data_IF_470858248347
#
_entry.id   IF_470858248347
#
_cell.length_a   1.000
_cell.length_b   1.000
_cell.length_c   1.000
_cell.angle_alpha   90.00
_cell.angle_beta   90.00
_cell.angle_gamma   90.00
#
_symmetry.space_group_name_H-M   'P 1'
#
loop_
_entity.id
_entity.type
_entity.pdbx_description
1 polymer ?
#
# COMPACT_ATOMS: atom_id res chain seq x y z
N UNK A 1 48.54 -3.81 11.57
CA UNK A 1 47.00 -3.69 11.97
C UNK A 1 46.54 -4.87 10.52
N UNK A 2 45.34 -5.66 11.29
CA UNK A 2 45.47 -7.21 10.82
C UNK A 2 44.16 -6.98 9.77
N UNK A 3 44.19 -7.46 8.64
CA UNK A 3 43.06 -8.23 7.63
C UNK A 3 41.75 -8.62 8.42
N UNK A 4 41.88 -9.02 9.90
CA UNK A 4 40.55 -9.42 10.89
C UNK A 4 39.75 -8.04 10.54
N UNK A 5 40.37 -7.30 11.25
CA UNK A 5 39.44 -6.08 11.91
C UNK A 5 38.86 -5.07 10.82
N UNK A 6 39.55 -5.28 8.99
CA UNK A 6 38.78 -4.74 7.93
C UNK A 6 37.60 -5.62 7.86
N UNK A 7 38.08 -7.28 7.81
CA UNK A 7 36.34 -7.93 7.52
C UNK A 7 35.40 -7.82 8.78
N UNK A 8 35.59 -7.97 10.33
CA UNK A 8 34.65 -7.45 10.95
C UNK A 8 33.92 -6.01 11.03
N UNK A 9 34.60 -5.15 10.67
CA UNK A 9 33.75 -3.75 10.18
C UNK A 9 33.02 -3.88 9.29
N UNK A 10 33.18 -4.57 8.06
CA UNK A 10 32.50 -4.46 7.03
C UNK A 10 31.03 -5.30 6.92
N UNK A 11 31.67 -6.69 7.77
CA UNK A 11 30.33 -7.16 8.21
C UNK A 11 29.38 -6.76 9.03
N UNK A 12 29.52 -6.00 10.13
CA UNK A 12 28.81 -5.05 11.30
C UNK A 12 27.76 -4.07 10.22
N UNK A 13 28.70 -3.98 8.95
CA UNK A 13 27.61 -2.64 8.11
C UNK A 13 26.88 -3.44 7.66
N UNK A 14 26.75 -4.40 6.91
CA UNK A 14 26.46 -5.21 6.31
C UNK A 14 25.07 -5.63 6.64
N UNK A 15 24.90 -6.44 7.96
CA UNK A 15 24.24 -6.41 9.06
C UNK A 15 23.31 -5.14 8.86
N UNK A 16 23.82 -4.53 9.81
CA UNK A 16 22.97 -2.85 9.87
C UNK A 16 22.21 -2.01 8.45
N UNK A 17 22.65 -2.12 7.73
CA UNK A 17 22.61 -1.91 6.01
C UNK A 17 20.70 -2.97 6.03
N UNK A 18 20.98 -4.16 6.12
CA UNK A 18 19.92 -5.09 5.52
C UNK A 18 18.63 -5.07 6.68
N UNK A 19 19.14 -4.63 7.97
CA UNK A 19 18.04 -4.69 9.18
C UNK A 19 17.70 -3.78 9.01
N UNK A 20 18.18 -2.49 8.63
CA UNK A 20 17.49 -1.30 8.01
C UNK A 20 16.64 -1.03 6.84
N UNK A 21 17.29 -1.63 5.69
CA UNK A 21 15.76 -2.04 4.47
C UNK A 21 14.96 -2.43 4.79
N UNK A 22 14.57 -3.70 5.89
CA UNK A 22 13.81 -4.41 6.16
C UNK A 22 12.32 -3.82 7.15
N UNK A 23 13.61 -3.01 8.08
CA UNK A 23 12.41 -1.93 8.61
C UNK A 23 11.77 -1.17 7.72
N UNK A 24 12.07 -0.63 7.00
CA UNK A 24 12.03 0.46 5.98
C UNK A 24 10.85 -0.11 5.04
N UNK A 25 11.27 -1.21 4.90
CA UNK A 25 9.93 -2.40 4.04
C UNK A 25 8.33 -2.76 4.51
N UNK A 26 8.88 -2.81 6.07
CA UNK A 26 7.75 -3.16 6.68
C UNK A 26 7.19 -1.82 7.15
N UNK A 27 7.34 -0.90 7.36
CA UNK A 27 6.82 0.31 7.36
C UNK A 27 6.20 0.70 5.95
N UNK A 28 6.36 0.58 4.98
CA UNK A 28 6.14 0.95 3.51
C UNK A 28 4.95 0.09 3.49
N UNK A 29 5.16 -1.46 3.70
CA UNK A 29 3.88 -2.34 3.86
C UNK A 29 3.07 -2.20 4.91
N UNK A 30 3.11 -1.50 6.19
CA UNK A 30 2.35 -1.08 7.05
C UNK A 30 1.22 0.08 6.61
N UNK A 31 2.26 0.82 6.14
CA UNK A 31 1.36 2.60 4.72
C UNK A 31 0.59 1.59 4.10
N UNK A 32 0.68 0.70 3.26
CA UNK A 32 0.04 0.29 2.14
C UNK A 32 -1.58 -0.33 3.43
N UNK A 33 -1.14 -1.07 4.39
CA UNK A 33 -2.65 -1.12 4.70
C UNK A 33 -3.31 -0.09 5.33
N UNK A 34 -2.58 0.65 5.91
CA UNK A 34 -3.72 2.30 6.43
C UNK A 34 -4.14 2.47 5.57
N UNK A 35 -3.33 2.96 4.63
CA UNK A 35 -3.97 3.36 2.90
C UNK A 35 -4.85 2.52 2.89
N UNK A 36 -5.13 1.30 2.47
CA UNK A 36 -6.26 0.89 2.13
C UNK A 36 -7.52 0.22 2.54
N UNK A 37 -7.38 0.19 4.20
CA UNK A 37 -8.12 0.60 5.23
C UNK A 37 -8.87 1.96 5.41
N UNK A 38 -8.46 3.21 5.13
CA UNK A 38 -8.70 4.16 5.23
C UNK A 38 -9.54 4.74 3.74
N UNK A 39 -8.93 4.16 2.80
CA UNK A 39 -9.19 3.84 0.95
C UNK A 39 -11.00 3.37 1.12
N UNK A 40 -10.98 1.87 1.62
CA UNK A 40 -12.25 0.84 2.06
C UNK A 40 -13.56 1.56 2.88
N UNK A 41 -12.75 2.23 4.00
CA UNK A 41 -13.86 2.70 5.40
C UNK A 41 -14.57 4.46 4.63
N UNK A 42 -13.82 4.78 4.26
CA UNK A 42 -14.28 6.10 3.62
C UNK A 42 -14.79 6.30 2.41
N UNK A 43 -14.63 5.32 1.24
CA UNK A 43 -15.44 5.37 0.22
C UNK A 43 -16.77 4.39 0.51
N UNK A 44 -16.63 3.50 1.80
CA UNK A 44 -18.41 3.10 2.14
C UNK A 44 -19.06 3.91 2.94
N UNK A 45 -18.59 4.54 3.96
CA UNK A 45 -19.07 5.61 4.45
C UNK A 45 -19.61 6.87 3.60
N UNK A 46 -18.78 7.13 2.85
CA UNK A 46 -19.55 8.38 1.77
C UNK A 46 -20.55 7.21 0.88
N UNK A 47 -20.46 6.38 0.44
CA UNK A 47 -21.61 6.00 -0.12
C UNK A 47 -22.99 5.68 0.29
N UNK A 48 -22.55 5.28 1.69
CA UNK A 48 -23.28 5.32 2.72
C UNK A 48 -24.62 6.69 3.12
N UNK A 49 -23.01 8.07 2.84
CA UNK A 49 -23.91 8.97 3.36
C UNK A 49 -24.88 9.44 1.92
N UNK A 50 -24.72 9.26 1.02
CA UNK A 50 -25.43 8.85 -0.53
C UNK A 50 -24.44 10.16 -1.76
N UNK A 51 -22.86 9.82 -1.64
CA UNK A 51 -22.35 10.21 -2.25
C UNK A 51 -22.20 9.40 -3.62
N UNK A 52 -22.19 9.11 -4.76
CA UNK A 52 -22.25 8.20 -5.63
C UNK A 52 -20.25 8.13 -5.85
N UNK A 53 -19.99 6.81 -6.24
CA UNK A 53 -18.78 6.20 -6.93
C UNK A 53 -18.35 6.82 -8.16
N UNK A 54 -17.65 7.31 -8.54
CA UNK A 54 -16.86 7.98 -9.65
C UNK A 54 -16.89 7.08 -10.52
N UNK A 55 -16.20 5.73 -10.51
CA UNK A 55 -15.60 4.98 -10.98
C UNK A 55 -16.64 4.03 -12.01
N UNK A 56 -17.25 4.25 -13.18
CA UNK A 56 -18.33 2.89 -13.29
C UNK A 56 -17.88 1.57 -13.52
N UNK A 57 -16.58 1.15 -13.40
CA UNK A 57 -16.15 -0.12 -13.15
C UNK A 57 -16.69 -0.62 -11.19
N UNK A 58 -15.89 0.34 -10.93
CA UNK A 58 -16.27 -0.12 -9.45
C UNK A 58 -17.82 -0.20 -9.09
N UNK A 59 -18.63 0.64 -9.46
CA UNK A 59 -20.31 0.97 -9.59
C UNK A 59 -20.74 -0.63 -10.11
N UNK A 60 -20.52 -0.90 -10.83
CA UNK A 60 -20.92 -2.50 -12.07
C UNK A 60 -20.23 -3.39 -10.55
N UNK A 61 -18.97 -3.61 -10.43
CA UNK A 61 -19.04 -4.32 -9.03
C UNK A 61 -19.82 -4.21 -8.09
N UNK A 62 -19.91 -2.72 -7.58
CA UNK A 62 -21.11 -2.80 -5.92
C UNK A 62 -22.32 -3.46 -6.64
N UNK A 63 -22.96 -3.20 -7.63
CA UNK A 63 -24.37 -3.59 -7.62
C UNK A 63 -24.31 -5.41 -8.33
N UNK A 64 -23.63 -6.19 -8.27
CA UNK A 64 -23.12 -7.45 -8.44
C UNK A 64 -22.80 -8.32 -7.12
N UNK A 65 -21.87 -7.39 -6.43
CA UNK A 65 -21.05 -7.91 -5.32
C UNK A 65 -21.27 -7.38 -3.86
N UNK A 66 -21.75 -6.34 -3.82
CA UNK A 66 -21.90 -5.34 -2.91
C UNK A 66 -20.69 -4.56 -2.54
N UNK A 67 -20.78 -3.76 -2.02
CA UNK A 67 -19.43 -2.51 -1.64
C UNK A 67 -18.11 -2.87 -1.06
N UNK A 68 -18.35 -3.64 0.16
CA UNK A 68 -17.08 -4.45 0.67
C UNK A 68 -16.40 -5.26 0.07
N UNK A 69 -17.10 -6.24 -0.78
CA UNK A 69 -16.42 -7.29 -1.37
C UNK A 69 -15.84 -7.19 -2.31
N UNK A 70 -16.18 -6.11 -3.37
CA UNK A 70 -15.76 -5.65 -4.79
C UNK A 70 -14.85 -5.02 -3.84
N UNK A 71 -14.63 -3.85 -3.32
CA UNK A 71 -13.57 -3.26 -2.92
C UNK A 71 -12.24 -3.91 -2.29
N UNK A 72 -12.70 -5.24 -1.73
CA UNK A 72 -11.73 -6.11 -0.95
C UNK A 72 -11.31 -7.24 -2.42
N UNK A 73 -12.07 -7.31 -3.39
CA UNK A 73 -11.63 -7.58 -4.90
C UNK A 73 -10.69 -7.34 -5.54
N UNK A 74 -11.08 -6.01 -5.94
CA UNK A 74 -10.38 -5.24 -6.63
C UNK A 74 -8.87 -4.53 -6.05
N UNK A 75 -8.93 -4.57 -4.95
CA UNK A 75 -7.65 -4.39 -3.83
C UNK A 75 -7.19 -5.06 -4.14
N UNK A 76 -7.34 -6.62 -3.87
CA UNK A 76 -6.53 -7.84 -3.45
C UNK A 76 -5.97 -8.35 -4.69
N UNK A 77 -6.72 -7.94 -6.07
CA UNK A 77 -5.89 -7.91 -7.30
C UNK A 77 -4.99 -6.66 -7.47
N UNK A 78 -5.00 -5.77 -6.92
CA UNK A 78 -3.49 -4.83 -6.87
C UNK A 78 -2.60 -5.12 -5.92
N UNK A 79 -2.92 -5.64 -4.95
CA UNK A 79 -1.70 -6.31 -3.48
C UNK A 79 -1.15 -7.93 -4.71
N UNK A 80 -2.13 -8.52 -5.27
CA UNK A 80 -1.61 -9.78 -6.04
C UNK A 80 -0.12 -9.44 -6.84
N UNK A 81 -0.55 -8.40 -7.61
CA UNK A 81 0.09 -7.76 -8.52
C UNK A 81 1.03 -7.16 -8.05
N UNK A 82 1.22 -6.43 -7.37
CA UNK A 82 1.82 -5.60 -6.36
C UNK A 82 2.94 -6.37 -4.99
N UNK A 83 3.23 -7.26 -5.02
CA UNK A 83 3.49 -8.79 -4.44
C UNK A 83 4.67 -9.49 -5.63
N UNK A 84 4.11 -9.38 -6.44
CA UNK A 84 4.70 -10.17 -7.65
C UNK A 84 5.92 -9.19 -8.11
N UNK A 85 5.15 -7.71 -8.09
CA UNK A 85 6.45 -7.04 -8.74
C UNK A 85 7.44 -7.35 -7.69
N UNK A 86 6.93 -6.23 -5.82
CA UNK A 86 7.66 -6.72 -5.51
C UNK A 86 9.23 -7.45 -5.25
N UNK A 87 8.74 -8.95 -5.66
CA UNK A 87 9.71 -9.99 -5.57
C UNK A 87 10.56 -10.24 -6.86
N UNK A 88 9.79 -9.28 -8.03
CA UNK A 88 10.66 -9.98 -9.66
C UNK A 88 11.33 -8.03 -10.10
N UNK A 89 11.30 -7.17 -8.94
CA UNK A 89 12.54 -6.05 -8.93
C UNK A 89 13.62 -6.17 -8.30
N UNK A 90 15.00 -5.84 -8.35
CA UNK A 90 16.03 -5.31 -7.86
C UNK A 90 15.67 -4.98 -6.55
N UNK A 91 16.59 -5.22 -5.12
CA UNK A 91 16.39 -4.83 -4.08
C UNK A 91 16.07 -3.42 -4.10
N UNK A 92 17.12 -2.32 -4.88
CA UNK A 92 16.86 -1.01 -4.54
C UNK A 92 15.69 -0.39 -5.50
N UNK A 93 15.20 -0.93 -5.80
CA UNK A 93 13.54 -0.73 -6.33
C UNK A 93 12.31 -0.96 -5.79
N UNK A 94 12.69 -2.24 -4.77
CA UNK A 94 11.52 -3.26 -4.16
C UNK A 94 10.51 -2.00 -3.39
N UNK A 95 11.04 -0.82 -2.67
CA UNK A 95 10.48 0.18 -1.68
C UNK A 95 9.26 0.84 -3.01
N UNK A 96 9.42 1.38 -3.82
CA UNK A 96 8.86 2.20 -4.60
C UNK A 96 7.41 0.69 -5.18
N UNK A 97 7.25 0.11 -4.37
CA UNK A 97 6.25 -1.35 -5.51
C UNK A 97 5.31 -0.59 -4.29
N UNK A 98 5.51 -0.71 -2.83
CA UNK A 98 4.58 -0.60 -1.76
C UNK A 98 4.13 1.14 -2.29
N UNK A 99 5.03 1.56 -1.87
CA UNK A 99 4.69 3.24 -2.39
C UNK A 99 3.63 3.35 -3.25
N UNK A 100 3.69 2.81 -4.74
CA UNK A 100 3.10 2.71 -6.08
C UNK A 100 1.62 2.58 -5.75
N UNK A 101 1.53 1.46 -4.61
CA UNK A 101 -0.03 1.63 -4.37
C UNK A 101 -0.37 1.96 -2.84
N UNK A 102 0.51 2.52 -1.96
CA UNK A 102 -0.25 3.32 -0.59
C UNK A 102 -0.86 4.76 -1.12
N UNK A 103 0.30 5.13 -2.22
CA UNK A 103 0.29 6.67 -2.56
C UNK A 103 -1.62 7.13 -3.31
N UNK A 104 -1.60 6.48 -4.22
CA UNK A 104 -2.99 6.24 -4.93
C UNK A 104 -4.17 5.95 -4.31
N UNK A 105 -4.10 5.05 -3.13
CA UNK A 105 -5.31 4.52 -2.08
C UNK A 105 -5.31 5.93 -0.97
N UNK A 106 -4.47 6.55 -0.48
CA UNK A 106 -4.05 7.84 0.60
C UNK A 106 -4.84 8.53 -0.09
N UNK A 107 -4.16 9.47 -1.42
CA UNK A 107 -4.76 10.04 -1.72
C UNK A 107 -6.48 9.97 -2.18
N UNK A 108 -6.69 8.78 -2.52
CA UNK A 108 -8.52 8.78 -2.77
C UNK A 108 -9.21 8.67 -1.12
N UNK A 109 -8.58 7.93 -0.20
CA UNK A 109 -8.96 8.34 1.49
C UNK A 109 -8.99 10.11 1.96
N UNK A 110 -7.94 10.55 1.40
CA UNK A 110 -8.22 12.45 1.95
C UNK A 110 -9.09 13.00 0.72
N UNK A 111 -9.29 12.44 -0.44
CA UNK A 111 -10.51 13.41 -1.51
C UNK A 111 -11.90 12.67 -0.40
N UNK A 112 -11.86 11.44 -0.40
CA UNK A 112 -13.15 10.63 -0.04
C UNK A 112 -13.63 11.64 1.55
N UNK A 113 -12.40 11.53 2.48
CA UNK A 113 -12.75 12.78 3.57
C UNK A 113 -12.78 13.79 3.66
N UNK A 114 -12.41 14.14 2.18
CA UNK A 114 -12.65 15.84 2.36
C UNK A 114 -14.15 16.13 1.73
N UNK A 115 -14.52 14.80 0.46
CA UNK A 115 -16.11 14.98 0.21
C UNK A 115 -17.33 14.93 1.49
N UNK A 116 -16.72 13.53 2.02
CA UNK A 116 -17.44 13.53 3.49
C UNK A 116 -17.70 14.53 4.82
N UNK A 117 -16.47 15.08 4.79
CA UNK A 117 -16.40 16.38 5.52
C UNK A 117 -17.54 17.83 4.69
N UNK A 118 -17.75 17.52 3.66
CA UNK A 118 -18.96 18.55 3.34
C UNK A 118 -19.72 18.22 2.77
N UNK A 119 -20.59 17.09 3.35
CA UNK A 119 -21.98 17.06 3.79
C UNK A 119 -22.49 17.24 4.93
#
# INVERSE_FOLDING_TARGET
MSNDQFTSAGAHEQSAQSSRLHSTDAWLWAFVVVALVLDVVLTYYGLAAGLEEGNPLARALFSMYGVVESMLMMKGIVIAVALVAYVSVPEKYQPVVPLGIALPWFVAGIINASLILQL
#
